data_IF_656356399685
#
_entry.id   IF_656356399685
#
_cell.length_a   1.000
_cell.length_b   1.000
_cell.length_c   1.000
_cell.angle_alpha   90.00
_cell.angle_beta   90.00
_cell.angle_gamma   90.00
#
_symmetry.space_group_name_H-M   'P 1'
#
loop_
_entity.id
_entity.type
_entity.pdbx_description
1 polymer ?
#
# COMPACT_ATOMS: atom_id res chain seq x y z
N UNK A 1 22.89 2.51 18.64
CA UNK A 1 22.89 3.98 18.72
C UNK A 1 24.09 4.42 20.16
N UNK A 2 24.45 3.31 21.03
CA UNK A 2 25.12 3.67 22.04
C UNK A 2 26.22 4.44 22.17
N UNK A 3 26.68 4.91 20.39
CA UNK A 3 27.97 5.41 20.74
C UNK A 3 28.24 7.19 20.06
N UNK A 4 26.55 7.00 20.14
CA UNK A 4 26.35 9.09 20.30
C UNK A 4 26.06 9.63 21.83
N UNK A 5 25.70 8.53 22.78
CA UNK A 5 25.34 8.83 24.02
C UNK A 5 26.60 9.97 24.68
N UNK A 6 26.45 10.92 24.93
CA UNK A 6 27.81 12.07 25.33
C UNK A 6 28.64 11.23 26.44
N UNK A 7 27.24 10.34 27.64
CA UNK A 7 27.99 9.83 28.86
C UNK A 7 29.21 8.69 28.74
N UNK A 8 28.96 7.94 27.54
CA UNK A 8 29.90 6.93 26.70
C UNK A 8 31.40 7.87 25.90
N UNK A 9 30.38 8.44 25.43
CA UNK A 9 31.83 9.27 24.23
C UNK A 9 32.54 10.02 25.83
N UNK A 10 32.27 10.38 27.13
CA UNK A 10 33.49 11.07 27.90
C UNK A 10 34.28 9.83 28.20
N UNK A 11 33.50 8.30 29.23
CA UNK A 11 34.29 8.05 29.95
C UNK A 11 34.50 6.73 29.08
N UNK A 12 34.33 6.26 27.89
CA UNK A 12 34.34 5.03 27.02
C UNK A 12 34.60 5.58 25.60
N UNK A 13 35.54 6.25 24.86
CA UNK A 13 35.89 6.55 23.87
C UNK A 13 36.37 5.60 22.79
N UNK A 14 36.94 4.56 23.24
CA UNK A 14 37.41 3.79 22.06
C UNK A 14 36.30 2.17 22.13
N UNK A 15 35.68 2.31 22.97
CA UNK A 15 34.39 1.79 22.73
C UNK A 15 33.12 2.27 21.91
N UNK A 16 33.33 3.13 21.95
CA UNK A 16 32.34 4.40 21.07
C UNK A 16 32.91 4.35 19.39
N UNK A 17 34.17 4.32 19.25
CA UNK A 17 35.05 4.63 18.40
C UNK A 17 34.43 3.02 17.26
N UNK A 18 34.76 1.88 18.12
CA UNK A 18 34.53 0.56 17.54
C UNK A 18 32.97 0.53 16.84
N UNK A 19 32.03 1.00 17.90
CA UNK A 19 30.89 0.87 17.71
C UNK A 19 30.82 1.68 16.15
N UNK A 20 30.89 2.90 15.95
CA UNK A 20 31.02 3.94 14.67
C UNK A 20 31.40 3.14 13.59
N UNK A 21 32.51 2.64 13.76
CA UNK A 21 33.30 1.48 12.76
C UNK A 21 32.14 0.63 11.89
N UNK A 22 31.54 0.08 13.12
CA UNK A 22 30.71 -1.05 12.37
C UNK A 22 29.33 -0.31 12.03
N UNK A 23 28.61 0.84 12.49
CA UNK A 23 27.64 1.96 12.03
C UNK A 23 27.95 2.19 10.44
N UNK A 24 28.92 2.49 10.11
CA UNK A 24 29.41 2.88 9.04
C UNK A 24 29.85 1.70 8.48
N UNK A 25 29.69 0.36 8.23
CA UNK A 25 30.21 -0.52 7.54
C UNK A 25 28.82 -1.18 7.16
N UNK A 26 27.81 -0.89 7.89
CA UNK A 26 26.31 -1.30 7.84
C UNK A 26 26.21 -0.18 6.58
N UNK A 27 26.43 1.47 7.14
CA UNK A 27 25.89 2.00 6.32
C UNK A 27 25.69 1.98 5.00
N UNK A 28 27.49 1.65 4.57
CA UNK A 28 28.19 0.86 3.15
C UNK A 28 27.65 0.33 2.26
N UNK A 29 27.04 -0.83 3.23
CA UNK A 29 25.97 -2.06 3.27
C UNK A 29 24.70 -1.92 2.93
N UNK A 30 23.92 -0.96 2.91
CA UNK A 30 22.98 0.00 2.99
C UNK A 30 22.87 1.01 1.85
N UNK A 31 23.80 1.06 0.97
CA UNK A 31 24.42 2.33 -0.26
C UNK A 31 24.24 3.56 0.79
N UNK A 32 24.14 4.59 1.79
CA UNK A 32 23.74 4.98 1.99
C UNK A 32 24.70 6.16 2.65
N UNK A 33 26.39 5.41 2.39
CA UNK A 33 27.30 6.04 2.14
C UNK A 33 28.53 5.68 1.35
N UNK A 34 30.17 6.46 0.88
CA UNK A 34 30.86 5.66 0.26
C UNK A 34 31.78 5.16 0.78
N UNK A 35 32.81 3.75 0.71
CA UNK A 35 33.87 3.49 1.15
C UNK A 35 34.84 4.32 1.02
N UNK A 36 34.90 5.04 0.12
CA UNK A 36 35.93 6.07 0.01
C UNK A 36 36.17 7.49 1.40
N UNK A 37 34.41 7.36 2.05
CA UNK A 37 34.42 8.59 3.12
C UNK A 37 34.75 8.05 4.21
N UNK A 38 34.46 6.95 4.67
CA UNK A 38 34.02 6.08 5.90
C UNK A 38 35.96 6.72 6.72
N UNK A 39 36.54 6.56 5.98
CA UNK A 39 38.48 7.08 6.91
C UNK A 39 38.02 8.59 7.27
N UNK A 40 37.55 9.43 6.60
CA UNK A 40 37.60 10.79 6.54
C UNK A 40 36.87 10.91 7.92
N UNK A 41 35.65 10.21 8.00
CA UNK A 41 34.89 10.53 8.97
C UNK A 41 35.12 10.33 10.20
N UNK A 42 35.84 8.84 10.14
CA UNK A 42 36.44 7.80 11.31
C UNK A 42 37.63 8.95 12.05
N UNK A 43 38.23 9.83 11.23
CA UNK A 43 39.02 10.56 11.41
C UNK A 43 38.46 12.25 11.90
N UNK A 44 37.42 12.55 11.92
CA UNK A 44 36.93 13.14 12.21
C UNK A 44 36.26 13.24 13.37
N UNK A 45 35.64 11.87 13.77
CA UNK A 45 34.88 11.47 14.39
C UNK A 45 36.21 11.16 15.92
N UNK A 46 37.19 10.73 15.64
CA UNK A 46 38.89 10.73 16.51
C UNK A 46 39.07 11.99 17.18
N UNK A 47 39.05 12.87 15.67
CA UNK A 47 38.84 14.41 16.51
C UNK A 47 38.11 14.89 17.86
N UNK A 48 36.92 14.30 17.45
CA UNK A 48 35.56 14.89 18.30
C UNK A 48 35.87 14.52 19.92
N UNK A 49 36.53 13.55 19.72
CA UNK A 49 36.78 12.57 21.16
C UNK A 49 37.82 14.19 21.73
N UNK A 50 38.77 14.28 20.86
CA UNK A 50 39.09 15.53 21.60
C UNK A 50 38.73 16.76 22.67
N UNK A 51 37.17 17.30 21.59
CA UNK A 51 36.91 18.49 21.83
C UNK A 51 35.58 17.45 23.11
N UNK A 52 35.25 16.54 23.49
CA UNK A 52 34.51 15.83 24.31
C UNK A 52 35.63 15.85 25.76
N UNK A 53 36.94 15.23 25.73
CA UNK A 53 37.46 15.59 26.73
C UNK A 53 37.82 16.91 26.95
N UNK A 54 38.10 17.71 26.22
CA UNK A 54 37.49 19.55 26.94
C UNK A 54 37.24 19.59 27.76
N UNK A 55 35.43 19.18 27.44
CA UNK A 55 34.44 19.45 27.96
C UNK A 55 33.67 18.34 28.72
N UNK A 56 34.43 17.59 29.16
CA UNK A 56 33.89 16.37 30.01
C UNK A 56 32.94 16.52 30.92
N UNK A 57 32.91 17.30 31.65
CA UNK A 57 31.99 17.77 32.84
C UNK A 57 30.32 18.00 32.09
N UNK A 58 29.99 18.60 30.80
CA UNK A 58 29.26 18.76 30.45
C UNK A 58 28.40 17.54 29.82
N UNK A 59 29.58 16.37 29.15
CA UNK A 59 29.44 15.37 28.33
C UNK A 59 28.67 14.48 29.37
N UNK A 60 28.99 14.32 30.75
CA UNK A 60 28.67 13.49 31.72
C UNK A 60 27.78 13.57 32.70
N UNK A 61 27.55 15.06 32.74
CA UNK A 61 26.08 15.36 33.68
C UNK A 61 24.93 15.38 32.49
N UNK A 62 25.02 15.20 31.19
CA UNK A 62 23.97 15.33 30.17
C UNK A 62 22.80 14.35 30.61
N UNK A 63 21.62 14.92 30.51
CA UNK A 63 20.21 13.92 30.75
C UNK A 63 19.40 14.11 29.88
N UNK A 64 19.14 13.73 29.13
CA UNK A 64 18.50 12.28 27.83
C UNK A 64 17.12 13.13 28.31
N UNK A 65 16.74 13.23 29.91
CA UNK A 65 15.07 13.77 29.90
C UNK A 65 14.74 15.10 30.04
N UNK A 66 16.09 16.16 30.42
CA UNK A 66 15.97 17.23 30.27
C UNK A 66 16.22 18.05 29.14
N UNK A 67 17.23 17.47 28.44
CA UNK A 67 17.82 17.34 26.91
C UNK A 67 17.95 16.81 25.74
N UNK A 68 17.53 17.53 24.50
CA UNK A 68 17.45 16.38 23.59
C UNK A 68 18.45 16.33 22.80
N UNK A 69 19.37 15.27 22.75
CA UNK A 69 20.59 14.73 22.26
C UNK A 69 20.95 15.55 20.67
N UNK A 70 20.28 15.94 19.86
CA UNK A 70 20.15 16.68 18.66
C UNK A 70 20.21 17.56 18.97
N UNK A 71 20.23 19.01 19.71
CA UNK A 71 20.14 19.92 20.20
C UNK A 71 21.88 20.17 20.57
N UNK A 72 21.75 19.45 21.70
CA UNK A 72 23.02 18.90 21.86
C UNK A 72 24.48 18.81 21.36
N UNK A 73 24.43 18.03 20.75
CA UNK A 73 25.47 17.38 19.72
C UNK A 73 25.23 18.41 18.49
N UNK A 74 24.68 19.48 18.37
CA UNK A 74 24.34 20.13 17.43
C UNK A 74 25.05 21.68 17.81
N UNK A 75 25.39 21.83 18.89
CA UNK A 75 26.16 23.01 19.66
C UNK A 75 27.84 22.84 19.06
N UNK A 76 28.13 21.60 19.29
CA UNK A 76 29.53 21.31 19.10
C UNK A 76 29.67 20.81 17.72
N UNK A 77 29.04 20.41 17.08
CA UNK A 77 29.14 19.78 15.13
C UNK A 77 28.77 20.47 14.36
N UNK A 78 27.64 21.29 14.87
CA UNK A 78 27.01 22.16 13.12
C UNK A 78 28.19 23.54 13.32
N UNK A 79 28.15 23.68 12.42
CA UNK A 79 29.11 25.19 11.67
C UNK A 79 30.34 24.85 11.34
N UNK A 80 30.92 23.83 11.90
CA UNK A 80 32.16 23.75 11.70
C UNK A 80 33.04 22.20 10.58
N UNK A 81 33.96 23.61 10.20
CA UNK A 81 34.00 22.68 8.49
C UNK A 81 34.83 21.34 8.53
N UNK A 82 35.30 21.59 10.17
CA UNK A 82 36.06 19.86 10.23
C UNK A 82 35.33 19.08 10.82
N UNK A 83 33.97 19.21 10.80
CA UNK A 83 33.07 18.17 11.15
C UNK A 83 31.77 17.73 10.26
N UNK A 84 32.11 18.62 9.18
CA UNK A 84 30.87 18.42 7.77
C UNK A 84 30.53 16.77 7.63
N UNK A 85 30.78 16.00 7.46
CA UNK A 85 30.90 14.53 7.02
C UNK A 85 30.67 13.98 8.23
N UNK A 86 31.00 13.91 9.49
CA UNK A 86 30.19 13.08 10.23
C UNK A 86 29.05 14.04 11.05
N UNK A 87 28.73 15.25 10.75
CA UNK A 87 27.42 15.61 11.03
C UNK A 87 26.63 15.23 9.99
N UNK A 88 26.90 15.07 8.67
CA UNK A 88 25.69 14.37 7.96
C UNK A 88 25.42 13.01 8.31
N UNK A 89 26.55 12.39 8.81
CA UNK A 89 26.33 10.49 8.96
C UNK A 89 25.50 10.54 10.24
N UNK A 90 25.47 11.77 11.46
CA UNK A 90 24.80 11.47 12.69
C UNK A 90 23.73 12.22 12.41
N UNK A 91 23.25 12.90 11.40
CA UNK A 91 21.92 13.62 11.25
C UNK A 91 21.41 12.56 10.43
N UNK A 92 21.69 11.23 9.83
CA UNK A 92 20.91 9.90 8.95
C UNK A 92 21.04 9.28 10.51
N UNK A 93 21.76 9.28 11.23
CA UNK A 93 21.63 8.55 12.32
C UNK A 93 20.60 8.58 13.22
N UNK A 94 20.72 9.77 13.87
CA UNK A 94 19.27 10.36 14.46
C UNK A 94 17.96 10.82 14.12
N UNK A 95 17.62 10.26 12.41
CA UNK A 95 16.24 10.15 11.89
C UNK A 95 15.67 8.23 11.54
N UNK A 96 17.25 7.57 11.51
CA UNK A 96 16.64 6.30 11.04
C UNK A 96 15.37 5.43 12.27
N UNK A 97 15.83 6.33 13.50
CA UNK A 97 14.42 5.61 14.67
C UNK A 97 13.48 6.05 14.18
N UNK A 98 13.75 7.11 13.53
CA UNK A 98 11.87 7.87 13.26
C UNK A 98 11.07 7.76 12.79
N UNK A 99 11.20 6.07 11.76
CA UNK A 99 10.31 5.60 10.80
C UNK A 99 9.17 4.85 11.82
N UNK A 100 9.36 4.37 12.58
CA UNK A 100 8.35 3.74 13.48
C UNK A 100 8.03 5.05 14.31
N UNK A 101 8.66 5.86 15.18
CA UNK A 101 8.51 6.66 16.58
C UNK A 101 7.07 7.39 15.92
N UNK A 102 6.88 8.01 14.91
CA UNK A 102 5.92 8.97 14.32
C UNK A 102 4.39 8.31 14.15
N UNK A 103 5.02 6.67 13.58
CA UNK A 103 3.47 5.80 13.01
C UNK A 103 2.88 5.54 14.70
N UNK A 104 4.03 4.91 15.70
CA UNK A 104 3.76 4.53 17.33
C UNK A 104 3.38 5.88 18.43
N UNK A 105 3.58 7.31 17.93
CA UNK A 105 3.18 8.18 18.43
C UNK A 105 1.69 8.59 17.87
N UNK A 106 1.24 8.34 16.57
CA UNK A 106 0.27 8.09 16.03
C UNK A 106 -1.18 6.70 16.73
N UNK A 107 -0.32 6.07 16.52
CA UNK A 107 -1.15 4.65 17.74
C UNK A 107 -1.15 4.99 19.01
N UNK A 108 -0.40 5.52 19.60
CA UNK A 108 -0.90 6.07 21.17
C UNK A 108 -1.69 7.45 21.70
N UNK A 109 -1.70 8.23 20.42
CA UNK A 109 -2.64 9.51 20.51
C UNK A 109 -4.18 8.51 20.01
N UNK A 110 -3.96 7.97 19.05
CA UNK A 110 -5.36 7.00 18.72
C UNK A 110 -5.59 6.00 19.68
N UNK A 111 -4.75 5.50 21.09
CA UNK A 111 -5.11 4.93 22.04
C UNK A 111 -6.43 5.42 22.75
N UNK A 112 -5.99 6.95 23.26
CA UNK A 112 -6.96 7.82 24.07
C UNK A 112 -7.91 8.05 23.18
N UNK A 113 -8.68 7.89 22.09
CA UNK A 113 -9.69 7.96 21.44
C UNK A 113 -10.03 6.79 20.93
N UNK A 114 -9.27 5.69 20.84
CA UNK A 114 -9.99 4.43 20.96
C UNK A 114 -11.20 3.56 21.51
N UNK A 115 -12.48 3.64 21.07
CA UNK A 115 -13.54 3.00 21.64
C UNK A 115 -13.68 2.12 20.15
N UNK A 116 -14.33 0.97 20.51
CA UNK A 116 -14.50 -0.12 20.05
C UNK A 116 -15.71 0.20 18.49
N UNK A 117 -15.83 -0.49 17.69
CA UNK A 117 -16.51 -0.56 16.67
C UNK A 117 -16.50 1.29 16.07
N UNK A 118 -15.41 1.96 16.52
CA UNK A 118 -15.75 3.33 15.25
C UNK A 118 -14.81 2.98 13.72
N UNK A 119 -15.54 3.20 12.99
CA UNK A 119 -15.01 3.51 12.10
C UNK A 119 -13.57 4.15 11.65
N UNK A 120 -12.94 4.41 10.78
CA UNK A 120 -11.49 5.13 10.45
C UNK A 120 -11.95 6.19 10.34
N UNK A 121 -13.02 7.14 8.92
CA UNK A 121 -13.53 8.17 8.83
C UNK A 121 -13.95 9.49 10.47
N UNK A 122 -14.39 8.21 11.61
CA UNK A 122 -14.57 8.69 12.60
C UNK A 122 -13.24 8.94 13.20
N UNK A 123 -11.92 8.39 13.22
CA UNK A 123 -10.85 8.56 13.81
C UNK A 123 -10.66 9.60 13.79
N UNK A 124 -10.73 9.87 12.24
CA UNK A 124 -10.07 11.45 11.85
C UNK A 124 -10.49 12.40 12.02
N UNK A 125 -12.19 12.34 12.06
CA UNK A 125 -13.10 13.90 12.52
C UNK A 125 -12.50 13.86 14.04
N UNK A 126 -12.63 12.46 15.03
CA UNK A 126 -12.08 13.14 16.22
C UNK A 126 -10.76 13.42 16.33
N UNK A 127 -9.28 13.40 15.65
CA UNK A 127 -8.35 13.42 15.51
C UNK A 127 -8.27 15.42 14.94
N UNK A 128 -9.28 15.49 14.03
CA UNK A 128 -9.18 17.13 13.82
C UNK A 128 -9.21 18.13 14.89
N UNK A 129 -10.62 17.23 15.32
CA UNK A 129 -11.22 18.40 16.53
C UNK A 129 -10.01 18.34 18.34
N UNK A 130 -9.54 17.06 18.46
CA UNK A 130 -8.33 17.26 19.41
C UNK A 130 -6.99 18.11 18.83
N UNK A 131 -6.77 18.11 17.64
CA UNK A 131 -5.79 18.83 17.60
C UNK A 131 -6.15 20.10 17.04
N UNK A 132 -7.24 20.78 16.71
CA UNK A 132 -7.67 22.09 16.88
C UNK A 132 -8.03 22.36 18.19
N UNK A 133 -8.12 21.75 18.91
CA UNK A 133 -8.54 22.31 20.52
C UNK A 133 -7.34 22.28 21.17
N UNK A 134 -5.71 21.89 20.73
CA UNK A 134 -4.68 21.83 21.20
C UNK A 134 -3.99 23.12 20.38
N UNK A 135 -3.92 23.37 19.58
CA UNK A 135 -3.74 24.60 19.23
C UNK A 135 -4.33 25.85 19.57
N UNK A 136 -5.69 25.78 20.27
CA UNK A 136 -6.36 26.68 21.17
C UNK A 136 -6.16 26.65 22.73
N UNK A 137 -5.35 25.83 22.93
CA UNK A 137 -4.67 25.84 24.31
C UNK A 137 -5.65 24.99 25.27
N UNK A 138 -6.84 23.97 24.96
CA UNK A 138 -7.54 23.57 25.21
C UNK A 138 -9.20 23.92 25.48
N UNK A 139 -10.03 23.01 25.70
CA UNK A 139 -11.38 23.32 25.77
C UNK A 139 -11.79 24.56 26.68
N UNK A 140 -10.99 25.37 27.43
CA UNK A 140 -11.15 26.45 27.95
C UNK A 140 -11.36 27.35 27.62
N UNK A 141 -10.05 27.74 26.59
CA UNK A 141 -10.10 28.78 25.58
C UNK A 141 -10.71 29.08 24.46
N UNK A 142 -11.32 27.85 23.66
CA UNK A 142 -12.30 27.80 22.78
C UNK A 142 -13.65 28.30 22.76
N UNK A 143 -13.64 29.48 21.87
CA UNK A 143 -15.01 29.98 21.68
C UNK A 143 -16.04 29.73 20.94
N UNK A 144 -16.87 29.47 21.28
CA UNK A 144 -18.14 28.55 20.35
C UNK A 144 -18.51 29.79 19.54
N UNK A 145 -17.94 29.65 18.23
CA UNK A 145 -19.24 30.27 16.99
C UNK A 145 -20.40 29.81 16.66
N UNK A 146 -21.32 30.90 16.34
CA UNK A 146 -22.26 30.70 15.65
C UNK A 146 -22.49 29.65 14.60
N UNK A 147 -21.50 29.50 13.74
CA UNK A 147 -21.64 28.59 12.77
C UNK A 147 -21.38 27.27 13.12
N UNK A 148 -20.72 26.61 14.42
CA UNK A 148 -20.51 25.60 15.06
C UNK A 148 -22.32 25.54 16.00
N UNK A 149 -22.37 26.27 16.46
CA UNK A 149 -23.78 26.07 16.84
C UNK A 149 -25.00 25.61 15.83
N UNK A 150 -24.64 25.73 14.38
CA UNK A 150 -25.94 25.54 13.39
C UNK A 150 -25.23 24.49 12.93
N UNK A 151 -24.25 23.89 12.69
CA UNK A 151 -23.40 22.63 12.44
C UNK A 151 -23.93 21.66 13.47
N UNK A 152 -24.24 21.63 14.73
CA UNK A 152 -24.64 20.95 15.89
C UNK A 152 -25.90 20.74 15.67
N UNK A 153 -26.94 21.93 15.64
CA UNK A 153 -28.25 21.99 15.07
C UNK A 153 -28.52 20.76 13.97
N UNK A 154 -27.82 20.90 12.97
CA UNK A 154 -28.18 20.52 11.30
C UNK A 154 -27.45 18.79 11.94
N UNK A 155 -26.40 18.35 12.67
CA UNK A 155 -26.02 17.32 12.77
C UNK A 155 -26.73 15.70 12.79
N UNK A 156 -28.13 16.14 13.12
CA UNK A 156 -28.87 15.02 13.33
C UNK A 156 -29.17 14.48 11.53
N UNK A 157 -29.60 15.60 10.85
CA UNK A 157 -30.36 15.92 9.79
C UNK A 157 -28.92 15.44 8.56
N UNK A 158 -27.65 15.57 8.75
CA UNK A 158 -26.92 14.84 8.19
C UNK A 158 -26.12 13.54 8.60
N UNK A 159 -26.76 13.13 9.41
CA UNK A 159 -25.92 11.97 9.75
C UNK A 159 -27.48 10.81 9.68
N UNK A 160 -28.51 11.33 9.08
CA UNK A 160 -29.62 10.62 8.38
C UNK A 160 -29.24 10.76 6.97
N UNK A 161 -28.78 12.01 6.32
CA UNK A 161 -28.72 11.63 4.75
C UNK A 161 -27.40 10.81 4.46
N UNK A 162 -26.43 10.33 5.45
CA UNK A 162 -25.46 9.82 5.44
C UNK A 162 -25.50 8.56 5.32
N UNK A 163 -26.65 8.28 6.21
CA UNK A 163 -26.79 6.59 6.57
C UNK A 163 -28.44 5.92 4.91
N UNK A 164 -28.23 7.60 4.27
CA UNK A 164 -29.39 7.01 3.21
C UNK A 164 -28.72 7.24 2.28
N UNK A 165 -27.78 7.79 1.81
CA UNK A 165 -26.25 7.51 0.83
C UNK A 165 -25.55 6.16 1.44
N UNK A 166 -25.51 5.55 2.35
CA UNK A 166 -25.06 4.61 2.21
C UNK A 166 -26.12 3.61 1.90
N UNK A 167 -26.96 3.34 2.66
CA UNK A 167 -28.11 2.39 2.03
C UNK A 167 -28.37 2.24 -0.03
N UNK A 168 -28.21 3.51 -0.27
CA UNK A 168 -28.39 3.49 -1.86
C UNK A 168 -27.29 3.22 -2.21
N UNK A 169 -26.03 3.19 -2.00
CA UNK A 169 -24.34 2.94 -2.69
C UNK A 169 -24.38 0.88 -1.84
N UNK A 170 -24.65 0.70 -1.17
CA UNK A 170 -24.92 -0.30 -1.01
C UNK A 170 -25.90 -1.19 -1.74
N UNK A 171 -26.96 -0.56 -2.42
CA UNK A 171 -28.38 -1.27 -3.00
C UNK A 171 -27.31 -1.19 -4.52
N UNK A 172 -26.59 0.31 -4.67
CA UNK A 172 -26.21 -0.15 -6.07
C UNK A 172 -24.98 -0.80 -6.80
N UNK A 173 -24.69 -1.09 -5.21
CA UNK A 173 -23.18 -2.06 -5.61
C UNK A 173 -23.93 -3.60 -5.90
N UNK A 174 -24.90 -4.31 -5.05
CA UNK A 174 -25.18 -5.49 -5.10
C UNK A 174 -26.04 -5.24 -6.81
N UNK A 175 -27.01 -4.51 -7.46
CA UNK A 175 -27.22 -4.15 -8.55
C UNK A 175 -26.21 -4.53 -10.08
N UNK A 176 -25.06 -3.55 -9.19
CA UNK A 176 -23.43 -3.66 -10.22
C UNK A 176 -22.78 -4.81 -10.45
N UNK A 177 -22.90 -5.49 -8.73
CA UNK A 177 -22.48 -6.96 -8.87
C UNK A 177 -23.17 -7.53 -9.45
N UNK A 178 -24.19 -7.62 -9.55
CA UNK A 178 -25.42 -8.99 -10.79
C UNK A 178 -25.23 -8.81 -11.94
N UNK A 179 -25.35 -7.35 -12.29
CA UNK A 179 -24.92 -7.02 -13.55
C UNK A 179 -23.30 -7.13 -14.46
N UNK A 180 -22.39 -7.05 -13.24
CA UNK A 180 -21.13 -7.97 -13.71
C UNK A 180 -20.92 -9.40 -13.68
N UNK A 181 -22.19 -9.77 -12.79
CA UNK A 181 -21.87 -11.66 -13.06
C UNK A 181 -22.79 -11.99 -14.39
N UNK A 182 -23.90 -11.11 -14.54
CA UNK A 182 -24.46 -11.79 -15.62
C UNK A 182 -23.96 -11.38 -17.33
N UNK A 183 -22.64 -9.84 -17.07
CA UNK A 183 -21.74 -9.66 -18.19
C UNK A 183 -21.14 -10.50 -18.58
N UNK A 184 -20.50 -11.12 -16.92
CA UNK A 184 -19.15 -12.15 -17.20
C UNK A 184 -19.86 -13.29 -17.77
N UNK A 185 -20.93 -14.18 -17.73
CA UNK A 185 -21.64 -14.71 -17.99
C UNK A 185 -21.82 -14.95 -19.26
N UNK A 186 -22.04 -14.13 -20.29
CA UNK A 186 -22.96 -13.81 -21.51
C UNK A 186 -21.04 -14.04 -22.42
N UNK A 187 -20.44 -13.07 -21.62
CA UNK A 187 -19.08 -13.23 -22.33
C UNK A 187 -18.46 -15.16 -22.45
N UNK A 188 -18.41 -15.14 -21.47
CA UNK A 188 -18.06 -16.82 -21.64
C UNK A 188 -18.96 -17.22 -22.12
N UNK A 189 -19.85 -17.02 -22.28
CA UNK A 189 -21.26 -17.95 -23.00
C UNK A 189 -20.74 -17.93 -24.61
N UNK A 190 -20.53 -16.43 -24.99
CA UNK A 190 -20.45 -16.22 -26.12
C UNK A 190 -18.98 -16.79 -26.94
N UNK A 191 -17.76 -16.47 -26.03
CA UNK A 191 -16.55 -17.14 -26.24
C UNK A 191 -16.62 -18.44 -26.63
N UNK A 192 -17.79 -19.19 -25.75
CA UNK A 192 -18.17 -20.43 -25.90
C UNK A 192 -18.76 -21.46 -27.51
N UNK A 193 -19.65 -20.43 -27.73
CA UNK A 193 -20.38 -20.47 -29.19
C UNK A 193 -19.53 -20.13 -30.23
N UNK A 194 -18.63 -19.23 -30.34
CA UNK A 194 -17.44 -18.97 -31.42
C UNK A 194 -16.61 -20.43 -31.03
N UNK A 195 -15.76 -20.59 -30.11
CA UNK A 195 -15.24 -21.66 -30.50
C UNK A 195 -16.17 -23.06 -31.17
N UNK A 196 -17.26 -23.54 -30.97
CA UNK A 196 -17.65 -24.52 -31.19
C UNK A 196 -18.20 -23.98 -33.00
N UNK A 197 -18.83 -22.83 -33.09
CA UNK A 197 -19.02 -22.41 -34.57
C UNK A 197 -17.64 -22.81 -35.64
N UNK A 198 -16.43 -22.58 -34.95
CA UNK A 198 -15.32 -22.73 -35.76
C UNK A 198 -14.91 -24.47 -35.45
N UNK A 199 -15.39 -25.13 -34.47
CA UNK A 199 -15.47 -26.38 -34.72
C UNK A 199 -16.34 -27.08 -35.80
N UNK A 200 -17.38 -26.79 -35.98
CA UNK A 200 -18.50 -27.24 -36.73
C UNK A 200 -18.19 -26.94 -38.44
N UNK A 201 -17.77 -25.37 -38.27
CA UNK A 201 -17.09 -25.45 -39.67
C UNK A 201 -15.69 -26.46 -40.21
N UNK A 202 -14.70 -26.07 -39.39
CA UNK A 202 -13.75 -27.33 -39.84
C UNK A 202 -14.35 -28.99 -40.04
N UNK A 203 -15.22 -29.59 -38.60
CA UNK A 203 -15.80 -30.66 -39.36
C UNK A 203 -16.69 -30.83 -40.68
N UNK A 204 -16.89 -29.86 -40.99
CA UNK A 204 -17.68 -29.38 -42.23
C UNK A 204 -16.93 -29.66 -43.44
N UNK A 205 -15.98 -28.59 -43.61
CA UNK A 205 -14.72 -28.63 -44.40
C UNK A 205 -14.33 -29.92 -44.44
N UNK A 206 -13.63 -31.09 -43.41
CA UNK A 206 -13.49 -31.66 -43.30
C UNK A 206 -14.36 -33.12 -43.83
N UNK A 207 -15.31 -32.92 -43.21
CA UNK A 207 -16.67 -34.13 -43.89
C UNK A 207 -16.44 -33.92 -45.68
N UNK A 208 -16.17 -32.65 -46.07
CA UNK A 208 -17.06 -32.07 -47.49
C UNK A 208 -15.46 -32.53 -48.64
N UNK A 209 -14.29 -32.38 -47.95
CA UNK A 209 -12.89 -32.90 -48.20
C UNK A 209 -13.00 -34.71 -48.35
N UNK A 210 -13.33 -35.45 -47.59
CA UNK A 210 -13.64 -37.14 -47.52
C UNK A 210 -14.58 -37.63 -48.56
N UNK A 211 -16.16 -36.48 -48.69
CA UNK A 211 -16.62 -37.00 -49.43
C UNK A 211 -16.03 -36.70 -50.55
N UNK A 212 -15.17 -35.70 -51.00
CA UNK A 212 -14.88 -35.58 -53.07
C UNK A 212 -13.70 -36.55 -52.86
N UNK A 213 -12.87 -36.86 -52.03
CA UNK A 213 -11.97 -37.89 -51.87
C UNK A 213 -13.04 -39.33 -52.42
N UNK A 214 -13.65 -39.49 -51.43
CA UNK A 214 -14.24 -41.03 -51.71
C UNK A 214 -15.09 -41.04 -53.26
N UNK A 215 -15.87 -40.01 -53.83
CA UNK A 215 -16.35 -39.63 -54.86
C UNK A 215 -15.12 -40.10 -55.92
N UNK A 216 -13.90 -39.74 -55.75
CA UNK A 216 -12.65 -39.85 -56.92
C UNK A 216 -12.30 -40.97 -56.71
N UNK A 217 -12.28 -41.92 -55.55
CA UNK A 217 -11.49 -43.21 -55.57
C UNK A 217 -12.20 -44.18 -55.03
N UNK A 218 -13.64 -44.23 -55.24
CA UNK A 218 -14.78 -44.87 -54.90
C UNK A 218 -14.37 -45.74 -53.38
N UNK A 219 -13.94 -45.11 -52.61
CA UNK A 219 -13.72 -45.49 -51.17
C UNK A 219 -14.88 -45.40 -50.36
N UNK A 220 -15.49 -46.85 -50.13
CA UNK A 220 -16.50 -46.57 -48.72
C UNK A 220 -16.05 -46.52 -47.67
N UNK A 221 -14.96 -46.94 -47.39
CA UNK A 221 -14.65 -46.29 -45.30
C UNK A 221 -14.25 -44.44 -45.87
N UNK A 222 -14.31 -43.61 -46.69
CA UNK A 222 -13.97 -42.26 -46.49
C UNK A 222 -15.15 -41.46 -46.51
N UNK A 223 -16.46 -42.49 -47.08
CA UNK A 223 -18.01 -42.05 -46.75
C UNK A 223 -18.14 -42.26 -45.41
N UNK A 224 -18.41 -43.34 -44.60
CA UNK A 224 -18.44 -43.35 -43.37
C UNK A 224 -17.87 -42.46 -42.36
N UNK A 225 -16.54 -42.17 -42.50
CA UNK A 225 -16.15 -41.51 -41.90
C UNK A 225 -17.12 -39.38 -41.66
N UNK A 226 -16.82 -39.19 -43.26
CA UNK A 226 -17.36 -37.86 -43.73
C UNK A 226 -19.04 -38.07 -43.20
N UNK A 227 -19.74 -39.10 -42.81
CA UNK A 227 -20.76 -39.04 -42.49
C UNK A 227 -20.91 -39.02 -40.78
N UNK A 228 -20.04 -39.67 -40.03
CA UNK A 228 -19.24 -39.75 -38.62
C UNK A 228 -18.97 -38.11 -38.30
N UNK A 229 -18.66 -37.40 -39.34
CA UNK A 229 -18.08 -36.02 -39.03
C UNK A 229 -19.38 -34.92 -39.08
N UNK A 230 -20.41 -35.83 -40.47
CA UNK A 230 -21.28 -34.69 -40.42
C UNK A 230 -22.55 -34.79 -38.96
N UNK A 231 -22.64 -36.07 -38.87
CA UNK A 231 -23.25 -36.34 -37.73
C UNK A 231 -23.16 -35.90 -36.23
N UNK A 232 -21.56 -35.31 -35.83
CA UNK A 232 -20.99 -34.19 -34.85
C UNK A 232 -21.46 -33.39 -34.96
N UNK A 233 -21.08 -32.68 -36.27
CA UNK A 233 -21.05 -31.31 -36.34
C UNK A 233 -22.61 -30.95 -36.38
N UNK A 234 -23.39 -31.75 -36.67
CA UNK A 234 -24.87 -31.50 -36.58
C UNK A 234 -25.45 -31.61 -34.68
N UNK A 235 -24.64 -32.55 -33.93
CA UNK A 235 -25.15 -32.29 -32.82
C UNK A 235 -24.42 -30.91 -31.91
N UNK A 236 -23.46 -30.43 -32.51
CA UNK A 236 -22.68 -29.51 -32.12
C UNK A 236 -23.38 -28.16 -32.43
N UNK A 237 -23.97 -28.28 -33.57
CA UNK A 237 -24.94 -26.74 -34.18
C UNK A 237 -26.11 -27.29 -33.71
N UNK A 238 -26.70 -28.33 -32.40
CA UNK A 238 -27.90 -27.95 -31.66
C UNK A 238 -27.46 -27.61 -30.39
N UNK A 239 -26.33 -27.93 -29.86
CA UNK A 239 -25.32 -27.57 -28.78
C UNK A 239 -25.21 -25.90 -28.68
N UNK A 240 -25.06 -24.86 -30.25
CA UNK A 240 -25.02 -23.46 -30.33
C UNK A 240 -26.72 -23.37 -30.05
N UNK A 241 -27.71 -23.54 -31.08
CA UNK A 241 -28.93 -23.20 -30.34
C UNK A 241 -29.23 -23.20 -28.74
N UNK A 242 -28.63 -24.68 -27.94
CA UNK A 242 -29.10 -24.31 -26.43
C UNK A 242 -28.57 -23.05 -26.00
N UNK A 243 -27.21 -22.93 -26.43
CA UNK A 243 -25.93 -21.34 -26.10
C UNK A 243 -26.92 -20.27 -26.17
N UNK A 244 -27.61 -20.34 -27.96
CA UNK A 244 -28.36 -18.64 -27.94
C UNK A 244 -29.82 -18.30 -27.51
N UNK A 245 -30.25 -19.77 -27.35
CA UNK A 245 -31.58 -19.28 -25.87
C UNK A 245 -31.21 -19.12 -24.56
N UNK A 246 -29.99 -19.71 -24.00
CA UNK A 246 -29.27 -19.21 -22.73
C UNK A 246 -28.77 -17.32 -23.11
N UNK A 247 -28.20 -16.80 -24.11
CA UNK A 247 -27.85 -15.61 -24.50
C UNK A 247 -28.87 -14.87 -24.71
N UNK A 248 -29.94 -15.15 -24.79
CA UNK A 248 -30.97 -14.56 -25.17
C UNK A 248 -32.06 -13.91 -23.70
N UNK A 249 -31.74 -15.13 -23.10
CA UNK A 249 -32.58 -15.33 -21.40
C UNK A 249 -31.58 -14.79 -20.92
N UNK A 250 -30.68 -14.40 -20.77
CA UNK A 250 -29.43 -13.62 -20.22
C UNK A 250 -29.85 -11.95 -20.44
N UNK A 251 -29.72 -11.90 -21.66
CA UNK A 251 -29.82 -10.55 -22.65
C UNK A 251 -30.87 -9.69 -21.23
N UNK A 252 -32.29 -11.05 -21.86
CA UNK A 252 -33.58 -10.22 -21.45
C UNK A 252 -33.41 -10.00 -20.01
N UNK A 253 -32.98 -10.49 -19.10
CA UNK A 253 -32.33 -9.89 -17.78
C UNK A 253 -31.63 -8.58 -17.52
N UNK A 254 -30.81 -8.28 -18.42
CA UNK A 254 -30.08 -7.73 -18.44
C UNK A 254 -30.69 -5.82 -18.71
N UNK A 255 -31.76 -6.04 -19.37
CA UNK A 255 -32.91 -5.44 -20.01
C UNK A 255 -33.82 -4.55 -19.45
N UNK A 256 -33.93 -5.44 -18.45
CA UNK A 256 -35.12 -5.48 -17.23
C UNK A 256 -34.32 -4.70 -15.66
#
# INVERSE_FOLDING_TARGET
MSCLDPRRMAKQAHSCYRKMKIVLSVLVNCKRLQEKECDSILMEFNSFFNEVACNSEEFETFDAFKNRLDKFLSKYLEGKKSYQKLWAVIKILLILSHGQAVVERGFSVNKNIEVENLKEESYVAKRLILDELNKCGGANNFQITKELRLCAKNARCKYIENINKQKSQCQNEEKNKKRKQITEELNDLKSKKMKIEETVSSLQKSADKLAEKAEKNRDFQSIAESNSFRKTAKEKANEIKMIDEKIEALTGQLKM
#
